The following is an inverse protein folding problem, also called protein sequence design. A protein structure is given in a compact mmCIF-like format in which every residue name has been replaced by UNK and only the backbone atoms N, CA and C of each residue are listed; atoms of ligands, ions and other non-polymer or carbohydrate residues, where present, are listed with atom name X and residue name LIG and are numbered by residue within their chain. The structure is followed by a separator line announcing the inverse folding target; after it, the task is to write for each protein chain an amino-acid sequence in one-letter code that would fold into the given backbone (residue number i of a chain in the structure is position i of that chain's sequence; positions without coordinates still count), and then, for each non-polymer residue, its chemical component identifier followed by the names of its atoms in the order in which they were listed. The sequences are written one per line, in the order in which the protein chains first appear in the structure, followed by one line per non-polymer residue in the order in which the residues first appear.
data_IF_382216302066
#
_entry.id   IF_382216302066
#
_cell.length_a   1.000
_cell.length_b   1.000
_cell.length_c   1.000
_cell.angle_alpha   90.00
_cell.angle_beta   90.00
_cell.angle_gamma   90.00
#
_symmetry.space_group_name_H-M   'P 1'
#
loop_
_entity.id
_entity.type
_entity.pdbx_description
1 polymer ?
#
# COMPACT_ATOMS: atom_id res chain seq x y z
N UNK A 1 5.18 -2.29 -19.04
CA UNK A 1 4.40 -2.40 -17.83
C UNK A 1 5.18 -3.48 -17.32
N UNK A 2 5.78 -3.91 -16.17
CA UNK A 2 6.58 -5.21 -15.34
C UNK A 2 5.87 -5.86 -14.68
N UNK A 3 6.05 -6.95 -14.72
CA UNK A 3 5.29 -7.83 -13.85
C UNK A 3 4.69 -7.54 -12.59
N UNK A 4 5.92 -6.91 -12.31
CA UNK A 4 5.57 -6.49 -10.69
C UNK A 4 4.42 -5.46 -10.24
N UNK A 5 4.06 -4.63 -11.25
CA UNK A 5 2.86 -3.63 -11.25
C UNK A 5 2.14 -4.17 -11.53
N UNK A 6 1.85 -5.19 -12.69
CA UNK A 6 0.40 -5.87 -12.36
C UNK A 6 0.25 -6.55 -11.16
N UNK A 7 0.89 -7.59 -10.78
CA UNK A 7 0.95 -7.97 -8.94
C UNK A 7 0.96 -6.83 -8.17
N UNK A 8 1.31 -5.74 -8.33
CA UNK A 8 0.98 -4.99 -7.78
C UNK A 8 -0.33 -4.24 -7.13
N UNK A 9 -1.35 -4.26 -8.38
CA UNK A 9 -1.89 -4.12 -8.97
C UNK A 9 -3.15 -5.16 -8.59
N UNK A 10 -3.05 -6.11 -8.04
CA UNK A 10 -3.66 -7.29 -7.98
C UNK A 10 -3.90 -7.59 -6.46
N UNK A 11 -2.65 -7.32 -5.81
CA UNK A 11 -2.73 -6.74 -4.20
C UNK A 11 -3.53 -5.99 -3.80
N UNK A 12 -3.72 -4.52 -4.28
CA UNK A 12 -4.27 -3.44 -4.02
C UNK A 12 -5.26 -3.60 -4.13
N UNK A 13 -6.47 -4.39 -4.99
CA UNK A 13 -7.38 -4.73 -5.16
C UNK A 13 -7.98 -5.45 -4.05
N UNK A 14 -7.06 -6.77 -4.20
CA UNK A 14 -7.29 -7.74 -2.81
C UNK A 14 -7.81 -7.02 -1.70
N UNK A 15 -6.95 -6.07 -1.40
CA UNK A 15 -6.86 -5.16 0.18
C UNK A 15 -8.09 -4.38 0.61
N UNK A 16 -8.28 -3.63 -0.98
CA UNK A 16 -9.42 -3.23 -0.99
C UNK A 16 -10.68 -3.95 -0.39
N UNK A 17 -10.78 -5.01 -1.67
CA UNK A 17 -12.01 -5.93 -1.29
C UNK A 17 -12.30 -6.58 -0.05
N UNK A 18 -11.23 -6.80 1.01
CA UNK A 18 -10.99 -7.31 2.60
C UNK A 18 -11.49 -6.30 3.33
N UNK A 19 -11.09 -5.34 2.90
CA UNK A 19 -11.50 -3.70 3.70
C UNK A 19 -12.76 -3.64 3.31
N UNK A 20 -13.22 -3.51 2.33
CA UNK A 20 -14.78 -3.93 2.03
C UNK A 20 -16.13 -4.99 2.50
N UNK A 21 -14.93 -6.03 2.61
CA UNK A 21 -15.66 -7.02 3.07
C UNK A 21 -16.02 -7.09 4.83
N UNK A 22 -15.30 -6.55 5.26
CA UNK A 22 -14.69 -6.67 7.38
C UNK A 22 -14.83 -5.56 8.00
N UNK A 23 -15.13 -4.65 6.82
CA UNK A 23 -15.31 -2.65 7.68
C UNK A 23 -17.09 -2.40 7.32
N UNK A 24 -17.66 -1.78 8.68
CA UNK A 24 -18.40 -1.45 8.46
C UNK A 24 -18.79 0.04 7.17
N UNK A 25 -19.72 0.37 7.26
CA UNK A 25 -19.63 1.15 5.85
C UNK A 25 -19.26 2.86 5.81
N UNK A 26 -19.49 3.06 7.61
CA UNK A 26 -18.94 4.64 8.06
C UNK A 26 -17.21 4.26 8.46
N UNK A 27 -16.70 3.06 8.95
CA UNK A 27 -15.52 2.87 8.72
C UNK A 27 -14.89 2.67 7.91
N UNK A 28 -15.50 2.19 6.76
CA UNK A 28 -14.75 2.44 5.29
C UNK A 28 -14.72 4.08 4.83
N UNK A 29 -15.36 4.40 5.25
CA UNK A 29 -15.76 5.80 4.49
C UNK A 29 -14.86 6.82 5.66
N UNK A 30 -14.24 6.38 6.54
CA UNK A 30 -13.47 7.26 7.27
C UNK A 30 -12.31 6.64 7.24
N UNK A 31 -11.59 5.80 6.51
CA UNK A 31 -10.67 5.57 6.31
C UNK A 31 -9.68 5.95 5.09
N UNK A 32 -8.77 6.55 6.22
CA UNK A 32 -7.79 7.66 5.21
C UNK A 32 -6.82 6.85 4.60
N UNK A 33 -5.96 7.16 3.43
CA UNK A 33 -4.96 6.71 2.79
C UNK A 33 -4.16 6.01 4.33
N UNK A 34 -3.17 7.04 4.60
CA UNK A 34 -2.77 6.46 5.63
C UNK A 34 -2.92 5.29 6.26
N UNK A 35 -4.03 5.65 6.76
CA UNK A 35 -4.53 4.25 7.87
C UNK A 35 -4.66 2.87 7.16
N UNK A 36 -5.47 3.36 5.81
CA UNK A 36 -4.88 1.81 4.74
C UNK A 36 -3.48 1.52 4.85
N UNK A 37 -2.77 2.01 4.08
CA UNK A 37 -0.85 1.39 3.72
C UNK A 37 -0.74 1.18 4.77
N UNK A 38 -1.37 1.71 6.57
CA UNK A 38 -0.63 0.93 7.62
C UNK A 38 -0.66 -0.15 7.99
N UNK A 39 -1.91 -0.38 7.59
CA UNK A 39 -2.43 -2.07 7.35
C UNK A 39 -1.90 -3.18 6.64
N UNK A 40 -1.07 -2.66 5.88
CA UNK A 40 -0.74 -3.03 4.50
C UNK A 40 1.05 -4.56 5.34
N UNK A 41 0.48 -5.57 4.90
CA UNK A 41 2.00 -6.56 5.38
C UNK A 41 2.87 -6.58 4.47
N UNK A 42 4.06 -6.09 4.26
CA UNK A 42 4.84 -6.26 3.31
C UNK A 42 5.26 -8.01 3.38
N UNK A 43 4.93 -8.37 4.07
CA UNK A 43 5.27 -10.17 3.76
C UNK A 43 3.86 -10.89 3.06
N UNK A 44 3.05 -10.01 3.03
CA UNK A 44 1.92 -10.51 2.63
C UNK A 44 1.50 -10.09 1.59
N UNK A 45 1.56 -8.67 1.21
CA UNK A 45 2.01 -7.90 -0.53
C UNK A 45 2.81 -7.09 -0.95
N UNK A 46 3.89 -8.05 -0.78
CA UNK A 46 5.64 -7.18 -1.30
C UNK A 46 5.57 -6.27 -2.53
N UNK A 47 4.49 -7.13 -3.61
CA UNK A 47 5.01 -6.34 -4.99
C UNK A 47 4.04 -4.55 -4.68
N UNK A 48 2.96 -4.98 -4.17
CA UNK A 48 2.36 -3.34 -3.69
C UNK A 48 3.27 -2.71 -2.97
N UNK A 49 3.87 -2.78 -2.00
CA UNK A 49 4.46 -2.20 -1.31
C UNK A 49 5.75 -1.74 -1.69
N UNK A 50 6.16 -2.66 -2.28
CA UNK A 50 7.21 -2.13 -3.31
C UNK A 50 6.94 -1.16 -4.52
N UNK A 51 5.81 -1.01 -4.91
CA UNK A 51 5.38 -0.05 -6.21
C UNK A 51 5.46 1.02 -5.20
N UNK A 52 4.51 0.93 -4.24
CA UNK A 52 4.09 2.25 -3.20
C UNK A 52 5.53 2.80 -2.81
N UNK A 53 6.17 2.06 -2.51
CA UNK A 53 7.76 2.90 -2.18
C UNK A 53 8.44 3.50 -3.39
N UNK A 54 8.32 3.03 -4.17
CA UNK A 54 9.03 3.39 -5.81
C UNK A 54 8.21 4.64 -6.05
N UNK A 55 6.88 5.07 -6.04
CA UNK A 55 5.64 5.70 -6.26
C UNK A 55 5.98 7.00 -4.76
N UNK A 56 6.54 6.50 -3.79
CA UNK A 56 6.61 8.06 -2.98
C UNK A 56 5.18 8.25 -1.91
N UNK A 57 4.20 6.37 -2.36
CA UNK A 57 3.09 6.71 -1.41
C UNK A 57 2.76 5.60 -0.50
N UNK A 58 4.09 4.96 0.23
CA UNK A 58 3.97 4.21 0.86
C UNK A 58 4.22 5.49 2.07
N UNK A 59 3.77 5.04 3.09
CA UNK A 59 3.86 6.45 4.41
C UNK A 59 5.34 6.83 4.61
N UNK A 60 5.67 8.09 4.78
CA UNK A 60 6.85 8.14 5.20
C UNK A 60 7.74 8.29 6.33
N UNK A 61 8.23 6.62 6.06
CA UNK A 61 9.36 6.49 7.00
C UNK A 61 10.36 7.35 6.14
N UNK A 62 11.31 8.13 7.02
CA UNK A 62 12.24 9.13 6.31
C UNK A 62 13.19 8.45 5.14
N UNK A 63 12.89 8.48 3.88
CA UNK A 63 13.50 8.39 2.82
C UNK A 63 15.02 9.21 3.72
N UNK A 64 16.42 8.06 3.63
CA UNK A 64 17.32 8.04 3.61
C UNK A 64 17.98 8.58 2.04
N UNK A 65 17.71 9.54 2.14
CA UNK A 65 18.70 9.46 0.80
C UNK A 65 20.17 9.83 1.53
N UNK A 66 20.58 8.93 0.82
CA UNK A 66 22.08 8.72 1.23
C UNK A 66 22.44 9.57 -0.20
N UNK A 67 22.98 11.08 0.29
CA UNK A 67 23.23 11.94 -0.38
C UNK A 67 24.86 10.79 -0.15
N UNK A 68 25.58 10.74 -1.68
CA UNK A 68 26.63 10.56 -1.58
C UNK A 68 27.50 12.08 -2.28
N UNK A 69 28.02 12.58 -0.89
CA UNK A 69 29.06 13.12 -1.22
C UNK A 69 29.87 13.54 0.16
#
# INVERSE_FOLDING_TARGET
MKYNTLAAALQLVNEICDAAIFMSGEELSDLSWSDFVERLSPESVPELVTYLKERQLYINEPIDTEEDN
#
